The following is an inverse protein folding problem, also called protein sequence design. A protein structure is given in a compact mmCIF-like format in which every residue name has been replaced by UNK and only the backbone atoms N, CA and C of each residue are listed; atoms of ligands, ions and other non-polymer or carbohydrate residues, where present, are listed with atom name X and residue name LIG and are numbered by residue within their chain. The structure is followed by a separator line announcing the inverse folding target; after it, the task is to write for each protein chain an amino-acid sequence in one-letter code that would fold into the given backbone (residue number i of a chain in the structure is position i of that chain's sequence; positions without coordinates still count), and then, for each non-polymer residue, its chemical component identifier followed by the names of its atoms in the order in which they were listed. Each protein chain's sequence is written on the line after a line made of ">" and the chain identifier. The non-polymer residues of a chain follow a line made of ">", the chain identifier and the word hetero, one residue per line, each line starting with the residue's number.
data_IF_171668157533
#
_entry.id   IF_171668157533
#
_cell.length_a   1.000
_cell.length_b   1.000
_cell.length_c   1.000
_cell.angle_alpha   90.00
_cell.angle_beta   90.00
_cell.angle_gamma   90.00
#
_symmetry.space_group_name_H-M   'P 1'
#
loop_
_entity.id
_entity.type
_entity.pdbx_description
1 polymer ?
#
# COMPACT_ATOMS: atom_id res chain seq x y z
N UNK A 1 7.37 -1.76 10.31
CA UNK A 1 6.76 -2.38 9.54
C UNK A 1 5.16 -1.62 9.21
N UNK A 2 4.73 -1.80 7.74
CA UNK A 2 3.46 -1.28 7.59
C UNK A 2 2.67 -2.18 7.96
N UNK A 3 1.58 -1.18 8.67
CA UNK A 3 0.14 -1.37 9.69
C UNK A 3 -1.39 -2.57 9.24
N UNK A 4 -1.15 -1.97 7.91
CA UNK A 4 -2.14 -2.88 6.66
C UNK A 4 -1.63 -4.27 6.00
N UNK A 5 -0.03 -4.81 6.42
CA UNK A 5 0.18 -5.99 6.32
C UNK A 5 -0.34 -7.02 7.49
N UNK A 6 -0.33 -6.74 8.80
CA UNK A 6 -0.47 -7.37 9.82
C UNK A 6 -1.74 -6.97 10.57
N UNK A 7 -3.41 -6.77 10.17
CA UNK A 7 -4.15 -6.28 10.49
C UNK A 7 -4.50 -7.79 11.09
N UNK A 8 -4.67 -9.17 11.17
CA UNK A 8 -5.23 -9.99 11.77
C UNK A 8 -4.66 -9.98 13.70
N UNK A 9 -3.01 -10.05 13.00
CA UNK A 9 -2.15 -10.30 14.41
C UNK A 9 -2.56 -9.05 15.11
N UNK A 10 -2.78 -7.99 15.05
CA UNK A 10 -2.69 -6.74 15.44
C UNK A 10 -4.11 -6.89 16.18
N UNK A 11 -4.98 -7.59 15.65
CA UNK A 11 -6.63 -7.61 16.07
C UNK A 11 -7.15 -9.19 16.76
N UNK A 12 -6.32 -10.08 16.94
CA UNK A 12 -5.63 -11.04 17.33
C UNK A 12 -4.83 -10.91 18.81
N UNK A 13 -4.29 -9.55 19.34
CA UNK A 13 -3.41 -9.62 20.17
C UNK A 13 -2.19 -10.24 20.11
N UNK A 14 -1.64 -11.07 18.76
CA UNK A 14 0.20 -11.55 18.85
C UNK A 14 0.54 -10.63 18.47
N UNK A 15 -0.20 -9.38 17.82
CA UNK A 15 1.25 -8.27 17.66
C UNK A 15 0.88 -7.05 18.36
N UNK A 16 1.02 -6.23 19.18
CA UNK A 16 0.87 -4.98 19.88
C UNK A 16 1.57 -3.93 19.05
N UNK A 17 1.09 -2.79 19.28
CA UNK A 17 1.67 -1.16 18.64
C UNK A 17 1.68 -0.91 20.00
N UNK A 18 3.05 -0.90 20.46
CA UNK A 18 3.35 -0.39 21.47
C UNK A 18 3.64 1.56 21.70
N UNK A 19 3.67 2.18 20.38
CA UNK A 19 3.85 3.07 20.12
C UNK A 19 2.64 3.93 18.70
N UNK A 20 1.62 4.15 19.19
CA UNK A 20 0.56 4.02 18.27
C UNK A 20 0.93 6.06 17.80
N UNK A 21 1.60 5.97 16.74
CA UNK A 21 2.03 7.50 16.91
C UNK A 21 2.46 7.21 15.20
N UNK A 22 1.91 8.34 14.53
CA UNK A 22 2.19 7.87 12.81
C UNK A 22 3.40 8.92 13.10
N UNK A 23 4.66 8.54 12.54
CA UNK A 23 5.70 9.10 11.80
C UNK A 23 5.98 9.75 10.54
N UNK A 24 5.83 10.81 10.15
CA UNK A 24 6.39 11.02 8.85
C UNK A 24 7.08 10.57 7.98
N UNK A 25 7.26 9.75 6.69
CA UNK A 25 8.79 9.20 6.31
C UNK A 25 8.05 9.12 4.89
N UNK A 26 9.16 9.35 3.92
CA UNK A 26 9.28 9.03 2.52
C UNK A 26 9.33 7.50 1.97
N UNK A 27 8.94 6.73 2.84
CA UNK A 27 8.12 5.22 2.26
C UNK A 27 7.30 5.37 1.45
N UNK A 28 7.16 5.35 0.44
CA UNK A 28 6.16 4.43 -0.54
C UNK A 28 6.01 3.12 -1.12
N UNK A 29 5.06 2.70 -1.41
CA UNK A 29 5.13 1.26 -2.39
C UNK A 29 4.46 1.99 -3.82
N UNK A 30 5.43 1.66 -4.81
CA UNK A 30 5.45 1.99 -6.11
C UNK A 30 5.18 0.88 -7.32
N UNK A 31 4.12 0.84 -8.07
CA UNK A 31 3.82 0.41 -9.25
C UNK A 31 4.46 0.54 -10.69
N UNK A 32 5.83 -0.41 -10.52
CA UNK A 32 6.53 -0.25 -11.64
C UNK A 32 6.20 -1.09 -12.89
N UNK A 33 6.61 -0.60 -14.14
CA UNK A 33 5.72 -0.77 -15.20
C UNK A 33 7.09 -0.65 -16.18
N UNK A 34 7.29 -1.57 -17.44
CA UNK A 34 8.67 -1.39 -18.52
C UNK A 34 7.67 -0.29 -19.29
N UNK A 35 8.48 0.58 -19.57
CA UNK A 35 8.65 1.35 -20.43
C UNK A 35 7.78 1.35 -21.63
N UNK A 36 7.69 0.65 -21.65
CA UNK A 36 7.12 0.24 -23.48
C UNK A 36 5.36 -0.06 -23.02
N UNK A 37 5.30 -0.05 -21.91
CA UNK A 37 4.01 -0.91 -21.32
C UNK A 37 3.18 0.49 -20.62
N UNK A 38 3.75 1.65 -20.36
CA UNK A 38 3.36 2.75 -20.51
C UNK A 38 1.98 3.73 -20.42
N UNK A 39 1.58 3.25 -22.18
CA UNK A 39 0.57 3.57 -22.74
C UNK A 39 -0.24 2.60 -22.49
N UNK A 40 -0.74 1.31 -22.49
CA UNK A 40 -1.42 0.16 -22.14
C UNK A 40 -2.36 0.61 -21.33
N UNK A 41 -3.92 0.85 -22.02
CA UNK A 41 -4.94 1.02 -21.23
C UNK A 41 -5.49 -0.09 -20.76
N UNK A 42 -5.26 -1.16 -20.20
CA UNK A 42 -5.52 -1.92 -19.73
C UNK A 42 -4.48 -1.88 -17.80
N UNK A 43 -3.30 -1.25 -18.20
CA UNK A 43 -2.54 -0.89 -17.12
C UNK A 43 -2.53 0.28 -16.42
N UNK A 44 -3.11 1.15 -17.16
CA UNK A 44 -3.52 2.69 -16.48
C UNK A 44 -5.25 2.32 -16.21
N UNK A 45 -5.97 1.59 -16.79
CA UNK A 45 -7.00 1.44 -15.61
C UNK A 45 -6.76 0.75 -14.37
N UNK A 46 -5.60 -0.56 -14.26
CA UNK A 46 -5.28 -1.46 -13.14
C UNK A 46 -5.08 0.00 -12.10
N UNK A 47 -3.98 0.49 -12.61
CA UNK A 47 -3.15 2.02 -12.03
C UNK A 47 -4.29 2.62 -10.82
N UNK A 48 -5.11 3.35 -12.19
CA UNK A 48 -6.35 4.05 -11.28
C UNK A 48 -7.39 2.82 -10.50
N UNK A 49 -7.67 1.95 -10.54
CA UNK A 49 -8.31 1.50 -9.67
C UNK A 49 -7.28 1.27 -8.18
N UNK A 50 -6.19 0.79 -8.50
CA UNK A 50 -5.31 0.23 -7.24
C UNK A 50 -5.02 1.66 -6.68
N UNK A 51 -4.80 2.81 -7.05
CA UNK A 51 -4.53 4.25 -6.31
C UNK A 51 -6.03 4.52 -5.19
N UNK A 52 -7.06 4.00 -6.25
CA UNK A 52 -8.31 3.86 -5.35
C UNK A 52 -8.69 3.14 -4.23
N UNK A 53 -8.14 2.15 -4.53
CA UNK A 53 -8.10 0.91 -3.45
C UNK A 53 -7.10 1.52 -2.00
N UNK A 54 -6.12 1.83 -2.48
CA UNK A 54 -5.12 2.84 -1.15
C UNK A 54 -5.10 3.48 -0.71
N UNK A 55 -6.35 4.63 -0.68
CA UNK A 55 -6.82 5.38 -0.47
C UNK A 55 -7.86 5.05 0.82
N UNK A 56 -8.84 3.63 0.81
CA UNK A 56 -9.78 3.68 1.29
C UNK A 56 -8.82 3.03 2.42
#
# INVERSE_FOLDING_TARGET
>A
MPRFLVPQEVSSGNLLIPCDISLPGDNGYDLVCLPDRQQSLPLRAFADWLLQQATQ
#
